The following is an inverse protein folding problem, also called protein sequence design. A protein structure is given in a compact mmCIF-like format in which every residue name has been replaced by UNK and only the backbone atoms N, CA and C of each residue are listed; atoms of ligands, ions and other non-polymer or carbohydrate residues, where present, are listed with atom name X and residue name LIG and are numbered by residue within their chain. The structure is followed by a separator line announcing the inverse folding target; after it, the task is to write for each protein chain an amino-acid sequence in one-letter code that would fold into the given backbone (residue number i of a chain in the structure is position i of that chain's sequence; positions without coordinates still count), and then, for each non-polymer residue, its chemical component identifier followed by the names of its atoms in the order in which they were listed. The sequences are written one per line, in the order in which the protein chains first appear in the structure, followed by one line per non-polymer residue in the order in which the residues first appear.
data_IF_647887564977
#
_entry.id   IF_647887564977
#
_cell.length_a   1.000
_cell.length_b   1.000
_cell.length_c   1.000
_cell.angle_alpha   90.00
_cell.angle_beta   90.00
_cell.angle_gamma   90.00
#
_symmetry.space_group_name_H-M   'P 1'
#
loop_
_entity.id
_entity.type
_entity.pdbx_description
1 polymer ?
#
# COMPACT_ATOMS: atom_id res chain seq x y z
N UNK A 1 -11.94 21.51 -2.63
CA UNK A 1 -12.07 20.60 -2.88
C UNK A 1 -10.75 20.13 -3.88
N UNK A 2 -9.72 19.89 -3.32
CA UNK A 2 -8.73 19.16 -4.51
C UNK A 2 -9.18 18.26 -5.13
N UNK A 3 -9.30 18.56 -6.59
CA UNK A 3 -9.58 17.18 -7.26
C UNK A 3 -8.44 16.37 -7.46
N UNK A 4 -7.84 15.77 -6.78
CA UNK A 4 -7.00 14.52 -6.76
C UNK A 4 -6.90 13.41 -8.14
N UNK A 5 -6.41 14.57 -8.80
CA UNK A 5 -5.74 13.91 -9.93
C UNK A 5 -4.36 13.55 -10.16
N UNK A 6 -3.64 12.78 -9.58
CA UNK A 6 -2.30 12.40 -9.47
C UNK A 6 -1.79 11.79 -10.67
N UNK A 7 -0.95 12.50 -11.18
CA UNK A 7 0.19 11.54 -12.24
C UNK A 7 0.73 10.39 -11.36
N UNK A 8 0.78 9.01 -12.09
CA UNK A 8 1.87 8.11 -11.33
C UNK A 8 0.32 6.55 -11.36
N UNK A 9 1.56 5.83 -11.12
CA UNK A 9 0.41 4.21 -10.91
C UNK A 9 0.01 3.86 -9.12
N UNK A 10 -0.64 3.68 -9.49
CA UNK A 10 -1.08 3.09 -7.89
C UNK A 10 -0.08 1.53 -8.13
N UNK A 11 0.37 1.35 -6.48
CA UNK A 11 0.95 0.14 -5.72
C UNK A 11 -0.04 -0.78 -5.09
N UNK A 12 -0.37 -2.24 -5.95
CA UNK A 12 -1.10 -2.89 -4.74
C UNK A 12 -0.34 -4.21 -4.62
N UNK A 13 -0.93 -4.96 -3.60
CA UNK A 13 -0.07 -6.84 -3.56
C UNK A 13 -0.51 -7.36 -4.52
N UNK A 14 0.08 -8.08 -4.04
CA UNK A 14 -0.60 -9.85 -4.99
C UNK A 14 -2.01 -10.16 -4.95
N UNK A 15 -2.56 -9.30 -4.40
CA UNK A 15 -4.39 -9.96 -3.71
C UNK A 15 -4.91 -8.75 -5.15
N UNK A 16 -4.21 -8.14 -5.67
CA UNK A 16 -5.32 -6.53 -6.91
C UNK A 16 -4.66 -7.25 -8.02
N UNK A 17 -5.30 -7.43 -9.42
CA UNK A 17 -4.75 -7.62 -10.52
C UNK A 17 -3.60 -6.60 -10.69
N UNK A 18 -3.09 -7.36 -11.88
CA UNK A 18 -2.04 -5.77 -12.58
C UNK A 18 -2.94 -4.96 -13.87
N UNK A 19 -3.20 -3.69 -13.43
CA UNK A 19 -3.91 -2.83 -14.24
C UNK A 19 -3.48 -2.19 -14.71
N UNK A 20 -3.52 -1.53 -15.97
CA UNK A 20 -2.86 0.11 -16.63
C UNK A 20 -2.39 1.38 -15.52
N UNK A 21 -3.04 0.78 -14.31
CA UNK A 21 -3.41 2.32 -13.06
C UNK A 21 -2.87 1.52 -11.79
N UNK A 22 -2.73 0.29 -12.19
CA UNK A 22 -2.46 -0.38 -10.69
C UNK A 22 -1.10 -1.84 -10.61
N UNK A 23 -0.28 -1.47 -10.44
CA UNK A 23 1.05 -2.13 -10.76
C UNK A 23 0.98 -3.00 -9.20
N UNK A 24 1.16 -4.31 -9.74
CA UNK A 24 1.26 -5.22 -8.27
C UNK A 24 2.93 -6.03 -8.73
N UNK A 25 3.31 -6.73 -7.91
CA UNK A 25 4.84 -7.28 -7.85
C UNK A 25 4.65 -8.52 -8.95
N UNK A 26 5.63 -8.86 -9.44
CA UNK A 26 6.13 -10.37 -10.29
C UNK A 26 5.39 -11.36 -9.66
N UNK A 27 4.84 -12.16 -9.94
CA UNK A 27 3.96 -13.63 -8.95
C UNK A 27 5.72 -14.13 -8.77
N UNK A 28 5.91 -14.48 -9.78
CA UNK A 28 7.43 -15.23 -10.07
C UNK A 28 8.14 -14.75 -10.86
N UNK A 29 9.58 -13.58 -10.25
CA UNK A 29 10.33 -13.02 -10.93
C UNK A 29 11.29 -13.65 -11.27
N UNK A 30 11.25 -13.34 -12.51
CA UNK A 30 12.82 -13.50 -13.34
C UNK A 30 14.25 -12.84 -13.11
N UNK A 31 15.28 -13.58 -12.53
CA UNK A 31 16.66 -12.45 -11.95
C UNK A 31 16.78 -11.60 -12.98
N UNK A 32 16.88 -10.50 -12.35
CA UNK A 32 17.50 -9.45 -12.91
C UNK A 32 16.55 -8.55 -12.53
N UNK A 33 16.08 -7.93 -13.75
CA UNK A 33 15.00 -6.72 -13.72
C UNK A 33 13.28 -6.72 -13.21
N UNK A 34 13.13 -7.61 -13.10
CA UNK A 34 11.58 -8.31 -12.08
C UNK A 34 12.09 -8.40 -10.89
N UNK A 35 13.53 -8.70 -10.22
CA UNK A 35 13.63 -8.89 -9.24
C UNK A 35 13.82 -8.09 -8.34
N UNK A 36 14.48 -6.96 -9.02
CA UNK A 36 14.97 -5.45 -8.21
C UNK A 36 12.88 -4.50 -8.37
N UNK A 37 12.60 -4.48 -9.34
CA UNK A 37 11.42 -4.41 -9.35
C UNK A 37 10.22 -4.66 -8.24
N UNK A 38 10.50 -6.00 -8.01
CA UNK A 38 9.63 -6.22 -6.88
C UNK A 38 10.45 -5.86 -5.90
N UNK A 39 12.22 -5.66 -5.59
CA UNK A 39 12.79 -5.35 -4.06
C UNK A 39 12.18 -4.19 -4.08
N UNK A 40 11.89 -2.92 -4.93
CA UNK A 40 11.61 -1.90 -4.91
C UNK A 40 9.90 -1.83 -4.43
N UNK A 41 9.39 -2.39 -5.45
CA UNK A 41 7.68 -2.65 -4.37
C UNK A 41 8.08 -3.12 -3.46
N UNK A 42 8.35 -3.80 -3.09
CA UNK A 42 8.18 -4.39 -1.53
C UNK A 42 8.59 -3.37 -0.50
N UNK A 43 9.58 -2.13 -0.82
CA UNK A 43 10.61 -1.30 -0.43
C UNK A 43 9.24 -0.11 0.10
N UNK A 44 8.69 0.20 -1.08
CA UNK A 44 7.63 1.14 -1.50
C UNK A 44 6.82 0.83 0.07
N UNK A 45 6.32 -0.43 -0.46
CA UNK A 45 5.34 -1.22 0.68
C UNK A 45 5.44 -0.91 2.03
N UNK A 46 6.49 -1.23 2.34
CA UNK A 46 7.01 -1.86 3.66
C UNK A 46 6.97 -0.26 4.55
N UNK A 47 7.20 0.89 3.87
CA UNK A 47 6.64 2.33 4.45
C UNK A 47 5.19 2.52 4.87
N UNK A 48 4.29 1.81 3.41
CA UNK A 48 2.85 1.79 3.83
C UNK A 48 2.46 1.41 4.71
N UNK A 49 2.94 0.12 5.02
CA UNK A 49 2.08 -1.38 5.87
C UNK A 49 3.30 -0.36 7.14
N UNK A 50 4.03 -0.34 7.90
CA UNK A 50 4.48 0.57 8.71
C UNK A 50 4.06 1.78 9.31
N UNK A 51 3.45 2.92 8.37
CA UNK A 51 2.53 4.04 8.74
C UNK A 51 1.22 3.03 9.42
N UNK A 52 0.61 2.57 8.61
CA UNK A 52 -0.41 1.59 9.01
C UNK A 52 -0.56 1.16 10.17
N UNK A 53 0.47 0.78 10.46
CA UNK A 53 0.92 -0.16 12.23
C UNK A 53 0.77 1.12 13.12
N UNK A 54 1.77 1.80 13.14
CA UNK A 54 1.99 3.07 13.84
C UNK A 54 0.58 3.42 14.25
N UNK A 55 -0.45 4.26 12.73
CA UNK A 55 -1.74 4.56 13.03
C UNK A 55 -2.90 3.82 13.86
N UNK A 56 -2.81 1.99 13.78
CA UNK A 56 -3.20 1.55 14.66
C UNK A 56 -2.57 0.98 15.76
N UNK A 57 -1.41 1.27 15.87
CA UNK A 57 -0.56 1.15 17.72
C UNK A 57 -1.21 2.89 18.28
N UNK A 58 -1.30 3.72 17.43
CA UNK A 58 -1.76 4.88 18.44
C UNK A 58 -3.24 5.32 18.63
N UNK A 59 -3.91 5.06 17.72
CA UNK A 59 -5.31 5.38 17.90
C UNK A 59 -5.70 3.67 17.47
N UNK A 60 -6.44 2.79 18.68
CA UNK A 60 -6.77 1.30 19.41
C UNK A 60 -8.43 1.54 18.87
N UNK A 61 -8.81 2.43 18.33
CA UNK A 61 -10.51 2.35 17.09
C UNK A 61 -10.24 2.11 15.79
N UNK A 62 -8.61 2.07 15.62
CA UNK A 62 -8.46 1.74 13.92
C UNK A 62 -8.17 0.16 14.16
N UNK A 63 -8.44 -0.87 15.09
CA UNK A 63 -8.17 -2.46 15.61
C UNK A 63 -9.51 -2.44 15.36
N UNK A 64 -10.05 -3.13 13.79
CA UNK A 64 -11.53 -3.89 14.47
C UNK A 64 -12.90 -3.14 14.45
N UNK A 65 -12.23 -2.14 13.55
CA UNK A 65 -13.80 -0.92 13.05
C UNK A 65 -14.78 -1.34 12.99
N UNK A 66 -16.11 -1.36 13.38
CA UNK A 66 -16.91 -1.78 12.89
C UNK A 66 -18.42 -0.84 12.60
N UNK A 67 -17.85 -0.03 11.46
CA UNK A 67 -19.16 1.26 11.18
C UNK A 67 -18.88 0.79 9.68
N UNK A 68 -19.46 1.69 8.91
CA UNK A 68 -19.96 1.33 7.43
C UNK A 68 -18.55 2.17 7.13
N UNK A 69 -18.35 1.54 6.18
CA UNK A 69 -16.97 2.02 5.18
C UNK A 69 -16.86 3.82 5.13
N UNK A 70 -18.07 4.56 4.93
CA UNK A 70 -18.35 6.03 4.72
C UNK A 70 -17.70 6.56 6.08
N UNK A 71 -18.25 6.23 6.94
CA UNK A 71 -17.88 6.40 8.81
C UNK A 71 -16.49 5.88 9.07
N UNK A 72 -15.93 4.67 8.32
CA UNK A 72 -14.99 4.24 8.72
C UNK A 72 -13.72 5.19 7.78
N UNK A 73 -14.19 5.73 6.79
CA UNK A 73 -13.14 7.13 5.82
C UNK A 73 -12.87 8.08 6.97
N UNK A 74 -14.00 8.48 7.35
CA UNK A 74 -13.88 9.56 8.20
C UNK A 74 -13.24 9.60 9.46
N UNK A 75 -13.37 8.44 10.25
CA UNK A 75 -12.08 8.15 10.95
C UNK A 75 -11.42 7.84 11.03
N UNK A 76 -10.40 7.36 10.24
CA UNK A 76 -9.04 7.03 9.32
C UNK A 76 -8.49 8.72 9.05
N UNK A 77 -9.25 9.53 8.33
CA UNK A 77 -8.65 10.80 8.16
C UNK A 77 -9.11 11.55 9.27
N UNK A 78 -9.70 11.26 10.44
CA UNK A 78 -9.64 12.13 11.41
C UNK A 78 -8.12 11.33 12.42
N UNK A 79 -7.80 10.52 12.42
CA UNK A 79 -6.76 10.06 13.00
C UNK A 79 -5.36 10.12 12.01
N UNK A 80 -5.50 10.55 10.95
CA UNK A 80 -3.85 10.60 10.43
C UNK A 80 -4.27 12.41 10.66
N UNK A 81 -5.03 13.02 10.51
CA UNK A 81 -4.94 14.40 10.96
C UNK A 81 -4.15 14.64 11.99
N UNK A 82 -5.08 13.87 13.34
CA UNK A 82 -4.44 13.83 14.69
C UNK A 82 -2.79 13.42 14.50
N UNK A 83 -2.26 12.06 13.74
CA UNK A 83 -1.06 11.71 14.13
C UNK A 83 -0.14 12.99 13.42
N UNK A 84 -0.85 13.53 12.48
CA UNK A 84 0.17 14.85 12.09
C UNK A 84 0.66 15.83 12.87
N UNK A 85 -0.30 16.13 13.52
CA UNK A 85 -0.36 17.16 14.62
C UNK A 85 0.49 17.00 15.47
N UNK A 86 0.47 15.03 16.38
CA UNK A 86 1.43 15.20 17.27
C UNK A 86 2.79 14.91 16.92
N UNK A 87 3.08 14.47 15.69
CA UNK A 87 4.38 14.15 15.20
C UNK A 87 5.11 15.59 14.88
N UNK A 88 4.23 16.64 14.41
CA UNK A 88 4.84 17.79 14.33
C UNK A 88 5.19 18.72 15.65
N UNK A 89 4.40 18.24 16.65
CA UNK A 89 4.43 18.58 17.89
C UNK A 89 5.68 17.66 18.65
N UNK A 90 6.56 16.56 18.10
CA UNK A 90 7.68 15.80 18.24
C UNK A 90 7.43 15.04 19.61
N UNK A 91 5.92 14.49 19.34
CA UNK A 91 5.30 13.35 20.29
C UNK A 91 5.89 11.98 19.92
N UNK A 92 6.71 11.40 21.02
CA UNK A 92 6.54 9.85 20.40
C UNK A 92 5.82 8.81 19.58
N UNK A 93 6.31 8.34 18.89
CA UNK A 93 5.64 7.21 18.29
C UNK A 93 5.58 5.78 18.99
N UNK A 94 4.44 5.53 19.32
CA UNK A 94 4.25 3.49 19.45
C UNK A 94 4.83 2.81 18.85
N UNK A 95 5.45 2.14 19.16
CA UNK A 95 6.25 0.81 18.09
C UNK A 95 5.38 0.53 17.38
N UNK A 96 5.49 0.45 15.86
CA UNK A 96 5.02 -0.43 14.97
C UNK A 96 4.71 -2.02 15.44
N UNK A 97 3.34 -2.27 15.58
CA UNK A 97 3.29 -3.94 16.52
C UNK A 97 3.38 -4.63 14.98
N UNK A 98 3.62 -5.20 14.48
CA UNK A 98 3.35 -5.84 13.66
C UNK A 98 2.31 -7.46 13.38
N UNK A 99 0.74 -7.02 13.31
CA UNK A 99 -0.26 -7.42 13.41
C UNK A 99 0.09 -9.42 12.46
N UNK A 100 0.00 -10.31 13.21
CA UNK A 100 0.74 -11.20 13.74
C UNK A 100 -0.71 -12.06 13.06
N UNK A 101 -0.71 -11.93 11.38
CA UNK A 101 -1.64 -12.94 10.57
C UNK A 101 -1.43 -12.44 9.47
N UNK A 102 -1.50 -13.68 9.04
CA UNK A 102 -1.34 -14.26 7.18
C UNK A 102 -2.65 -13.22 6.32
N UNK A 103 -2.35 -12.07 5.68
CA UNK A 103 -3.37 -11.08 5.51
C UNK A 103 -3.92 -12.56 4.46
N UNK A 104 -5.36 -13.07 4.45
CA UNK A 104 -5.94 -13.72 3.67
C UNK A 104 -6.02 -13.34 2.21
N UNK A 105 -4.95 -13.22 1.41
CA UNK A 105 -5.01 -12.32 0.13
C UNK A 105 -6.19 -13.56 -0.81
N UNK A 106 -7.12 -13.30 -1.07
CA UNK A 106 -8.53 -13.62 -1.35
C UNK A 106 -8.12 -13.76 -2.87
N UNK A 107 -8.45 -14.86 -3.81
CA UNK A 107 -7.89 -15.54 -5.35
C UNK A 107 -7.91 -14.39 -5.95
N UNK A 108 -6.49 -14.75 -6.60
CA UNK A 108 -6.23 -13.76 -7.82
C UNK A 108 -7.39 -13.32 -9.16
N UNK A 109 -7.55 -12.04 -8.80
CA UNK A 109 -8.31 -11.71 -9.59
C UNK A 109 -7.85 -11.55 -10.85
N UNK A 110 -8.23 -11.77 -12.30
CA UNK A 110 -7.40 -12.25 -13.63
C UNK A 110 -7.14 -11.13 -14.02
N UNK A 111 -6.11 -11.13 -14.12
CA UNK A 111 -4.75 -9.71 -14.56
C UNK A 111 -4.98 -9.45 -15.73
N UNK A 112 -5.20 -7.84 -16.17
CA UNK A 112 -5.50 -7.34 -17.51
C UNK A 112 -4.04 -7.63 -18.35
N UNK A 113 -3.83 -7.97 -19.38
CA UNK A 113 -2.91 -8.07 -20.81
C UNK A 113 -2.15 -6.72 -20.88
N UNK A 114 -3.01 -5.96 -20.55
CA UNK A 114 -2.51 -3.93 -21.09
C UNK A 114 -1.28 -3.53 -19.36
N UNK A 115 -2.01 -4.17 -18.56
CA UNK A 115 -1.37 -3.88 -16.86
C UNK A 115 -0.06 -4.63 -17.48
N UNK A 116 0.09 -5.78 -17.63
CA UNK A 116 1.33 -6.16 -17.69
C UNK A 116 2.11 -6.15 -18.32
N UNK A 117 1.53 -5.97 -19.87
CA UNK A 117 2.72 -5.12 -20.81
C UNK A 117 3.55 -3.36 -20.01
N UNK A 118 2.37 -2.73 -19.48
CA UNK A 118 2.69 -1.65 -18.92
C UNK A 118 3.54 -2.04 -18.18
N UNK A 119 3.46 -2.75 -17.11
CA UNK A 119 4.41 -3.37 -15.88
C UNK A 119 5.86 -3.82 -16.74
N UNK A 120 5.79 -4.69 -17.89
CA UNK A 120 6.64 -4.91 -18.13
C UNK A 120 7.99 -3.92 -19.02
N UNK A 121 7.57 -2.89 -19.57
CA UNK A 121 7.96 -1.85 -19.76
C UNK A 121 8.34 -0.98 -19.51
N UNK A 122 7.97 -0.68 -18.12
CA UNK A 122 8.32 -0.18 -17.06
C UNK A 122 10.06 -1.02 -15.98
N UNK A 123 9.36 -2.06 -15.63
CA UNK A 123 10.52 -2.91 -15.27
C UNK A 123 11.71 -3.01 -16.14
N UNK A 124 11.43 -2.82 -17.70
CA UNK A 124 12.72 -3.19 -18.45
C UNK A 124 13.47 -1.76 -18.49
N UNK A 125 12.77 -1.03 -18.56
CA UNK A 125 13.61 0.68 -18.92
C UNK A 125 13.95 1.12 -17.70
N UNK A 126 13.32 0.84 -16.67
CA UNK A 126 13.78 1.50 -15.08
C UNK A 126 14.72 0.64 -14.27
N UNK A 127 14.56 -0.84 -14.36
CA UNK A 127 14.89 -1.44 -13.36
C UNK A 127 15.67 -2.49 -13.65
N UNK A 128 17.29 -2.05 -14.56
CA UNK A 128 18.29 -2.72 -15.13
C UNK A 128 19.69 -2.94 -14.10
#
# INVERSE_FOLDING_TARGET
MFKGQYNGYLLGDRGYPCLPYLMTPYPEPEPGPQTRFNLAHSRTRAKVEMTIGILKSRFQCLRGLRVSPERACDIIVACVVLHNIATIRGESHPPCIEEDGPEEHRQILEANRDGRLLRDRICQNYFY
#
